data_IF_935415793841
#
_entry.id   IF_935415793841
#
_cell.length_a   1.000
_cell.length_b   1.000
_cell.length_c   1.000
_cell.angle_alpha   90.00
_cell.angle_beta   90.00
_cell.angle_gamma   90.00
#
_symmetry.space_group_name_H-M   'P 1'
#
loop_
_entity.id
_entity.type
_entity.pdbx_description
1 polymer ?
#
# COMPACT_ATOMS: atom_id res chain seq x y z
N UNK A 1 -37.82 -4.67 7.26
CA UNK A 1 -36.98 -5.72 6.85
C UNK A 1 -36.39 -4.61 5.75
N UNK A 2 -35.20 -4.40 6.09
CA UNK A 2 -34.30 -3.53 5.16
C UNK A 2 -34.23 -3.91 3.53
N UNK A 3 -34.02 -5.20 3.20
CA UNK A 3 -34.22 -5.54 1.92
C UNK A 3 -34.85 -6.83 1.94
N UNK A 4 -35.56 -7.69 0.77
CA UNK A 4 -36.63 -8.67 0.67
C UNK A 4 -35.22 -9.87 0.71
N UNK A 5 -34.30 -9.60 0.04
CA UNK A 5 -33.79 -10.89 -0.17
C UNK A 5 -32.86 -11.23 1.21
N UNK A 6 -32.75 -10.89 2.62
CA UNK A 6 -32.15 -10.51 3.93
C UNK A 6 -32.81 -11.86 4.40
N UNK A 7 -32.09 -13.02 4.95
CA UNK A 7 -32.85 -14.08 5.20
C UNK A 7 -33.41 -14.10 7.02
N UNK A 8 -32.75 -12.91 7.80
CA UNK A 8 -33.17 -12.41 8.80
C UNK A 8 -32.39 -11.06 9.08
N UNK A 9 -32.79 -10.48 10.39
CA UNK A 9 -32.05 -9.18 10.43
C UNK A 9 -32.15 -9.23 12.33
N UNK A 10 -30.93 -9.23 12.55
CA UNK A 10 -30.60 -8.71 14.33
C UNK A 10 -30.87 -7.89 14.49
N UNK A 11 -31.62 -7.99 15.72
CA UNK A 11 -31.85 -6.81 17.02
C UNK A 11 -30.40 -6.94 17.40
N UNK A 12 -29.85 -5.51 18.57
CA UNK A 12 -28.49 -5.55 18.83
C UNK A 12 -28.43 -6.45 19.87
N UNK A 13 -29.35 -7.14 20.76
CA UNK A 13 -29.57 -8.15 21.56
C UNK A 13 -29.00 -9.52 21.27
N UNK A 14 -29.77 -9.81 20.05
CA UNK A 14 -29.65 -10.82 19.63
C UNK A 14 -28.64 -11.00 18.60
N UNK A 15 -27.93 -10.23 18.19
CA UNK A 15 -26.57 -10.02 17.72
C UNK A 15 -25.43 -10.44 19.04
N UNK A 16 -25.61 -9.17 20.03
CA UNK A 16 -24.51 -9.72 20.84
C UNK A 16 -24.72 -11.23 21.61
N UNK A 17 -26.01 -11.69 21.93
CA UNK A 17 -25.98 -12.87 22.11
C UNK A 17 -25.58 -13.78 21.96
N UNK A 18 -25.50 -13.96 19.83
CA UNK A 18 -25.25 -14.95 19.13
C UNK A 18 -23.30 -14.65 19.17
N UNK A 19 -22.81 -13.49 19.71
CA UNK A 19 -21.60 -13.55 19.67
C UNK A 19 -21.32 -13.85 21.02
N UNK A 20 -21.98 -13.72 22.50
CA UNK A 20 -21.53 -14.22 23.58
C UNK A 20 -21.29 -15.67 23.23
N UNK A 21 -22.17 -16.50 22.62
CA UNK A 21 -22.40 -17.95 22.51
C UNK A 21 -21.22 -18.41 21.57
N UNK A 22 -20.77 -17.84 20.60
CA UNK A 22 -19.15 -18.11 19.89
C UNK A 22 -18.02 -17.98 21.22
N UNK A 23 -17.59 -16.90 21.25
CA UNK A 23 -16.91 -16.94 22.50
C UNK A 23 -16.56 -17.58 23.57
N UNK A 24 -17.74 -17.99 23.89
CA UNK A 24 -18.04 -19.25 25.16
C UNK A 24 -17.47 -20.62 24.33
N UNK A 25 -17.51 -20.81 23.49
CA UNK A 25 -17.00 -22.16 22.72
C UNK A 25 -15.59 -21.74 21.81
N UNK A 26 -14.99 -20.71 21.07
CA UNK A 26 -13.79 -20.47 20.85
C UNK A 26 -13.19 -19.68 22.07
N UNK A 27 -11.76 -19.79 21.93
CA UNK A 27 -10.60 -18.67 22.40
C UNK A 27 -10.78 -17.23 22.06
N UNK A 28 -12.03 -16.85 21.98
CA UNK A 28 -11.84 -15.29 21.47
C UNK A 28 -12.56 -14.07 22.16
N UNK A 29 -12.56 -12.87 22.69
CA UNK A 29 -13.19 -11.94 23.02
C UNK A 29 -13.62 -11.27 22.27
N UNK A 30 -14.92 -10.83 21.98
CA UNK A 30 -15.52 -10.07 21.29
C UNK A 30 -15.79 -8.59 22.11
N UNK A 31 -15.58 -7.52 20.87
CA UNK A 31 -15.58 -5.99 21.57
C UNK A 31 -16.97 -5.67 19.84
N UNK A 32 -17.72 -4.87 20.61
CA UNK A 32 -18.70 -4.41 19.70
C UNK A 32 -18.67 -2.43 19.69
N UNK A 33 -19.07 -2.61 18.09
CA UNK A 33 -19.16 -1.41 17.40
C UNK A 33 -19.96 -1.47 16.09
N UNK A 34 -20.24 -0.21 15.34
CA UNK A 34 -20.49 -0.20 14.22
C UNK A 34 -20.40 1.02 13.37
N UNK A 35 -21.07 0.93 12.13
CA UNK A 35 -21.08 1.64 11.23
C UNK A 35 -22.07 3.24 11.21
N UNK A 36 -22.38 4.25 11.43
CA UNK A 36 -23.34 5.18 10.90
C UNK A 36 -24.03 5.04 12.23
N UNK A 37 -23.40 6.32 13.02
CA UNK A 37 -23.72 6.64 13.79
C UNK A 37 -25.42 6.99 14.40
N UNK A 38 -25.97 7.08 15.35
CA UNK A 38 -27.55 7.47 15.56
C UNK A 38 -27.01 9.04 15.35
N UNK A 39 -28.65 9.76 14.97
CA UNK A 39 -29.14 11.03 14.63
C UNK A 39 -29.02 10.96 16.29
N UNK A 40 -28.33 12.77 16.61
CA UNK A 40 -28.45 13.16 18.35
C UNK A 40 -29.45 13.09 18.97
N UNK A 41 -30.71 13.14 18.38
CA UNK A 41 -32.12 13.21 18.91
C UNK A 41 -32.42 12.10 19.27
N UNK A 42 -31.55 10.86 18.71
CA UNK A 42 -32.35 9.14 19.06
C UNK A 42 -31.04 8.06 19.04
N UNK A 43 -29.97 9.09 19.90
CA UNK A 43 -28.90 7.97 20.47
C UNK A 43 -29.59 7.09 20.99
N UNK A 44 -30.49 6.04 21.59
CA UNK A 44 -30.82 5.05 21.95
C UNK A 44 -31.27 4.09 20.41
N UNK A 45 -31.05 4.56 19.02
CA UNK A 45 -31.38 3.24 18.37
C UNK A 45 -29.83 3.20 17.72
N UNK A 46 -28.90 3.46 18.30
CA UNK A 46 -27.60 2.44 17.70
C UNK A 46 -27.70 2.80 16.51
N UNK A 47 -26.10 2.08 15.99
CA UNK A 47 -25.40 2.25 14.66
C UNK A 47 -26.03 1.40 13.54
N UNK A 48 -26.19 1.95 12.47
CA UNK A 48 -27.35 1.20 11.26
C UNK A 48 -26.49 0.32 10.52
N UNK A 49 -25.69 -0.34 10.94
CA UNK A 49 -24.77 -1.26 11.25
C UNK A 49 -23.80 -1.92 12.43
N UNK A 50 -24.08 -3.29 12.68
CA UNK A 50 -23.74 -3.92 13.72
C UNK A 50 -22.13 -4.82 13.44
N UNK A 51 -21.48 -4.31 14.18
CA UNK A 51 -19.95 -4.57 13.78
C UNK A 51 -19.79 -5.67 15.55
N UNK A 52 -18.93 -7.00 15.36
CA UNK A 52 -18.29 -7.50 16.46
C UNK A 52 -16.70 -7.81 15.80
N UNK A 53 -15.92 -7.38 16.94
CA UNK A 53 -14.90 -7.35 16.40
C UNK A 53 -14.33 -8.44 17.21
N UNK A 54 -13.63 -9.34 17.01
CA UNK A 54 -13.47 -11.24 17.23
C UNK A 54 -11.71 -11.26 17.80
N UNK A 55 -11.42 -11.01 18.76
CA UNK A 55 -9.57 -11.06 19.03
C UNK A 55 -9.74 -12.25 20.09
N UNK A 56 -8.62 -13.14 19.08
CA UNK A 56 -8.19 -14.46 19.40
C UNK A 56 -7.63 -14.12 20.94
N UNK A 57 -7.56 -15.15 21.94
CA UNK A 57 -6.72 -15.00 22.83
C UNK A 57 -5.72 -15.81 22.80
N UNK A 58 -4.16 -15.56 22.62
CA UNK A 58 -3.50 -16.39 23.26
C UNK A 58 -3.14 -17.52 24.07
N UNK A 59 -3.52 -17.45 24.59
CA UNK A 59 -3.19 -18.81 25.86
C UNK A 59 -4.40 -19.98 26.24
N UNK A 60 -5.15 -19.48 25.50
CA UNK A 60 -6.81 -20.57 25.57
C UNK A 60 -6.10 -21.94 25.21
N UNK A 61 -6.46 -23.38 25.90
CA UNK A 61 -6.18 -24.48 26.12
C UNK A 61 -6.24 -24.88 25.09
N UNK A 62 -7.06 -24.85 24.48
CA UNK A 62 -7.77 -25.09 23.03
C UNK A 62 -6.23 -24.59 21.33
N UNK A 63 -6.39 -23.83 22.03
CA UNK A 63 -4.84 -23.83 20.73
C UNK A 63 -4.35 -24.76 19.81
N UNK A 64 -4.04 -25.68 20.45
CA UNK A 64 -3.14 -27.04 20.18
C UNK A 64 -4.08 -27.67 19.17
N UNK A 65 -5.73 -27.64 19.61
CA UNK A 65 -6.67 -28.90 18.88
C UNK A 65 -6.88 -28.24 17.11
N UNK A 66 -7.25 -26.81 17.10
CA UNK A 66 -7.58 -26.24 15.90
C UNK A 66 -6.86 -25.98 14.70
N UNK A 67 -5.37 -26.21 14.69
CA UNK A 67 -4.71 -26.50 13.66
C UNK A 67 -4.38 -27.94 13.60
N UNK A 68 -4.88 -28.92 12.91
CA UNK A 68 -4.13 -29.54 12.15
C UNK A 68 -4.59 -29.56 10.54
N UNK A 69 -3.32 -29.26 9.76
CA UNK A 69 -3.74 -28.75 8.15
C UNK A 69 -4.19 -29.74 7.40
N UNK A 70 -4.60 -31.05 7.29
CA UNK A 70 -4.89 -31.77 6.97
C UNK A 70 -6.74 -31.80 6.65
N UNK A 71 -7.30 -30.84 6.71
CA UNK A 71 -8.73 -30.35 6.61
C UNK A 71 -8.57 -29.58 5.19
N UNK A 72 -8.72 -30.98 4.46
CA UNK A 72 -9.06 -30.30 2.50
C UNK A 72 -10.13 -28.90 3.15
N UNK A 73 -9.90 -28.03 2.54
CA UNK A 73 -10.35 -26.83 2.21
C UNK A 73 -11.29 -26.85 0.98
N UNK A 74 -12.70 -27.24 1.42
CA UNK A 74 -13.94 -27.44 -0.29
C UNK A 74 -13.36 -26.43 -1.17
N UNK A 75 -12.55 -24.94 -0.83
CA UNK A 75 -12.95 -24.44 -1.96
C UNK A 75 -12.22 -24.55 -3.00
N UNK A 76 -12.81 -23.96 -4.04
CA UNK A 76 -12.13 -24.12 -5.60
C UNK A 76 -11.54 -22.40 -5.99
N UNK A 77 -10.14 -22.60 -5.98
CA UNK A 77 -9.66 -21.22 -6.14
C UNK A 77 -9.72 -20.74 -8.01
N UNK A 78 -10.64 -19.72 -8.01
CA UNK A 78 -11.09 -19.12 -8.88
C UNK A 78 -10.23 -18.18 -9.80
N UNK A 79 -9.45 -17.98 -8.83
CA UNK A 79 -7.92 -16.51 -9.43
C UNK A 79 -7.32 -16.57 -7.91
N UNK A 80 -5.75 -16.66 -8.76
CA UNK A 80 -5.05 -16.01 -7.64
C UNK A 80 -4.40 -15.34 -8.71
N UNK A 81 -3.55 -13.71 -8.00
CA UNK A 81 -2.58 -12.55 -8.34
C UNK A 81 -1.41 -12.68 -7.28
N UNK A 82 -0.33 -12.80 -8.03
CA UNK A 82 0.99 -12.80 -7.34
C UNK A 82 1.79 -11.06 -7.63
N UNK A 83 1.39 -10.35 -7.60
CA UNK A 83 1.60 -9.14 -7.24
C UNK A 83 3.55 -8.91 -7.59
N UNK A 84 4.28 -8.13 -8.44
CA UNK A 84 5.16 -8.31 -8.33
C UNK A 84 6.02 -7.42 -7.00
N UNK A 85 6.60 -8.03 -6.08
CA UNK A 85 7.32 -7.62 -4.71
C UNK A 85 8.59 -7.74 -5.53
N UNK A 86 9.25 -6.59 -4.80
CA UNK A 86 10.55 -6.60 -5.08
C UNK A 86 10.97 -7.71 -4.52
N UNK A 87 11.44 -8.88 -5.43
CA UNK A 87 12.47 -9.57 -5.38
C UNK A 87 13.82 -9.50 -5.22
N UNK A 88 14.36 -8.41 -5.26
CA UNK A 88 15.37 -8.20 -5.45
C UNK A 88 16.52 -8.96 -4.24
N UNK A 89 17.46 -9.37 -4.64
CA UNK A 89 18.50 -10.21 -3.38
C UNK A 89 18.73 -8.96 -2.48
N UNK A 90 18.96 -9.57 -1.20
CA UNK A 90 19.23 -8.65 0.08
C UNK A 90 20.41 -7.65 -0.43
N UNK A 91 21.16 -8.13 -1.01
CA UNK A 91 22.58 -7.15 -1.62
C UNK A 91 22.12 -5.68 -2.11
N UNK A 92 21.16 -6.37 -3.33
CA UNK A 92 20.94 -5.40 -3.87
C UNK A 92 19.18 -4.14 -2.94
N UNK A 93 18.58 -4.68 -2.47
CA UNK A 93 18.08 -4.05 -0.93
C UNK A 93 18.96 -2.80 -0.37
N UNK A 94 20.15 -3.33 0.15
CA UNK A 94 21.13 -2.08 0.88
C UNK A 94 22.07 -1.60 -0.12
N UNK A 95 21.96 -2.30 -1.45
CA UNK A 95 22.70 -0.53 -2.49
C UNK A 95 21.14 0.31 -2.72
N UNK A 96 20.40 -0.23 -2.91
CA UNK A 96 19.25 0.55 -2.87
C UNK A 96 18.78 1.44 -2.53
N UNK A 97 18.92 1.43 -0.93
CA UNK A 97 18.53 2.14 0.70
C UNK A 97 19.86 2.92 0.38
N UNK A 98 21.29 2.45 0.24
CA UNK A 98 22.51 3.47 0.40
C UNK A 98 22.27 4.15 -0.67
N UNK A 99 21.83 4.18 -1.87
CA UNK A 99 22.02 5.07 -2.99
C UNK A 99 20.78 5.82 -3.01
N UNK A 100 19.49 5.44 -2.11
CA UNK A 100 18.53 6.55 -1.32
C UNK A 100 18.94 7.65 -0.85
N UNK A 101 19.73 7.27 0.39
CA UNK A 101 20.38 7.52 1.49
C UNK A 101 21.00 8.98 0.91
N UNK A 102 22.21 8.38 0.64
CA UNK A 102 23.30 9.47 -0.54
C UNK A 102 22.50 10.58 -1.20
N UNK A 103 21.76 10.10 -2.21
CA UNK A 103 20.84 11.32 -3.15
C UNK A 103 19.94 12.46 -1.87
N UNK A 104 19.09 11.85 -1.05
CA UNK A 104 18.23 12.22 0.16
C UNK A 104 19.28 13.17 1.05
N UNK A 105 20.42 13.06 1.31
CA UNK A 105 21.50 13.98 1.72
C UNK A 105 21.66 14.75 1.14
N UNK A 106 21.92 14.89 -0.36
CA UNK A 106 22.41 15.99 -1.39
C UNK A 106 21.63 16.92 -1.57
N UNK A 107 20.15 16.11 -2.26
CA UNK A 107 18.75 17.29 -2.56
C UNK A 107 18.27 17.87 -1.17
N UNK A 108 18.82 18.18 -0.02
CA UNK A 108 18.60 18.53 0.94
C UNK A 108 19.68 19.57 1.37
N UNK A 109 21.10 19.23 0.83
CA UNK A 109 21.77 20.46 0.68
C UNK A 109 22.13 22.00 -0.23
N UNK A 110 21.28 21.39 -1.43
CA UNK A 110 21.24 22.84 -2.06
C UNK A 110 21.81 23.69 -2.19
N UNK A 111 22.95 23.17 -2.55
CA UNK A 111 23.67 24.34 -2.83
C UNK A 111 24.05 24.76 -4.51
N UNK A 112 24.02 25.45 -4.78
CA UNK A 112 24.46 25.84 -6.32
C UNK A 112 25.65 26.09 -6.80
N UNK A 113 26.56 24.76 -6.53
CA UNK A 113 27.99 24.87 -6.82
C UNK A 113 28.20 25.20 -8.48
N UNK A 114 28.59 25.98 -8.72
CA UNK A 114 29.44 26.47 -10.08
C UNK A 114 30.67 25.58 -10.79
N UNK A 115 31.13 24.72 -10.18
CA UNK A 115 32.13 23.65 -10.05
C UNK A 115 31.84 22.15 -9.88
N UNK A 116 32.54 21.19 -10.74
CA UNK A 116 32.36 19.67 -10.43
C UNK A 116 32.96 19.93 -8.73
N UNK A 117 32.42 18.94 -7.75
CA UNK A 117 33.42 18.42 -6.60
C UNK A 117 32.86 16.85 -6.03
N UNK A 118 33.69 16.62 -5.99
CA UNK A 118 33.48 15.83 -4.66
C UNK A 118 33.53 15.75 -3.23
N UNK A 119 32.53 15.04 -2.56
CA UNK A 119 32.18 14.54 -0.73
C UNK A 119 32.05 13.22 -0.47
N UNK A 120 32.47 13.20 0.12
CA UNK A 120 32.44 12.21 0.76
C UNK A 120 31.90 12.17 2.20
N UNK A 121 30.83 10.67 2.13
CA UNK A 121 29.92 9.80 3.10
C UNK A 121 30.53 9.01 3.87
N UNK A 122 30.72 9.39 5.17
CA UNK A 122 30.98 8.08 6.46
C UNK A 122 30.24 6.89 5.83
N UNK A 123 30.77 5.49 5.72
CA UNK A 123 29.63 4.18 5.53
C UNK A 123 29.32 4.02 7.00
N UNK A 124 29.79 4.58 7.86
CA UNK A 124 29.55 4.20 9.80
C UNK A 124 28.39 5.12 9.93
N UNK A 125 28.14 6.22 9.46
CA UNK A 125 26.96 7.00 10.10
C UNK A 125 25.81 6.56 8.87
N UNK A 126 26.04 5.90 7.72
CA UNK A 126 25.03 5.66 6.89
C UNK A 126 24.41 4.46 7.73
N UNK A 127 25.07 3.02 8.03
CA UNK A 127 24.64 2.25 8.97
C UNK A 127 24.41 2.54 9.99
N UNK A 128 24.21 4.09 10.37
CA UNK A 128 22.88 4.53 12.16
C UNK A 128 21.36 4.56 11.94
N UNK A 129 21.50 4.53 9.86
CA UNK A 129 20.09 5.04 9.84
C UNK A 129 19.29 3.49 10.12
N UNK A 130 18.39 3.62 10.65
CA UNK A 130 17.26 2.84 11.06
C UNK A 130 16.43 2.40 9.80
N UNK A 131 16.60 2.29 8.42
CA UNK A 131 16.15 1.70 7.12
C UNK A 131 17.12 0.76 7.13
N UNK A 132 19.05 0.93 7.33
CA UNK A 132 19.99 -0.05 6.97
C UNK A 132 20.41 -0.28 8.04
N UNK A 133 19.40 -0.73 9.37
CA UNK A 133 19.43 -1.28 10.54
C UNK A 133 18.72 -2.11 10.24
N UNK A 134 17.57 -2.18 9.91
CA UNK A 134 16.14 -3.24 9.50
C UNK A 134 16.88 -4.31 8.95
N UNK A 135 17.54 -3.99 7.47
CA UNK A 135 18.14 -5.16 7.23
C UNK A 135 19.51 -5.94 7.73
N UNK A 136 19.73 -5.30 8.75
CA UNK A 136 20.90 -5.81 10.06
C UNK A 136 22.00 -6.54 9.05
N UNK A 137 22.66 -5.45 8.35
CA UNK A 137 23.92 -5.24 7.59
C UNK A 137 25.08 -5.12 8.28
N UNK A 138 26.14 -4.89 8.27
CA UNK A 138 27.43 -4.51 8.91
C UNK A 138 28.25 -3.84 7.71
N UNK A 139 29.66 -3.32 8.09
CA UNK A 139 30.26 -2.49 7.24
C UNK A 139 30.82 -3.08 6.25
N UNK A 140 31.64 -4.09 6.39
CA UNK A 140 32.12 -5.37 5.56
C UNK A 140 31.44 -5.74 4.57
N UNK A 141 30.02 -5.85 5.03
CA UNK A 141 29.08 -6.61 3.79
C UNK A 141 28.38 -5.03 3.00
N UNK A 142 28.35 -3.79 3.25
CA UNK A 142 27.94 -2.94 2.37
C UNK A 142 29.30 -2.41 1.63
N UNK A 143 30.76 -2.97 1.73
CA UNK A 143 32.09 -2.72 1.36
C UNK A 143 31.87 -3.80 0.02
N UNK A 144 31.52 -4.94 0.33
CA UNK A 144 31.68 -6.08 -0.33
C UNK A 144 30.36 -5.76 -1.36
N UNK A 145 29.81 -5.15 -1.30
CA UNK A 145 28.27 -5.08 -1.82
C UNK A 145 28.70 -4.21 -2.89
N UNK A 146 28.93 -3.12 -2.61
CA UNK A 146 29.87 -1.55 -3.83
C UNK A 146 30.96 -2.38 -4.29
N UNK A 147 31.78 -2.92 -3.82
CA UNK A 147 32.74 -3.11 -5.00
C UNK A 147 32.00 -4.54 -5.99
N UNK A 148 30.98 -5.02 -5.47
CA UNK A 148 30.97 -6.13 -6.53
C UNK A 148 29.32 -5.88 -7.34
N UNK A 149 28.66 -5.13 -7.06
CA UNK A 149 27.91 -4.79 -7.61
C UNK A 149 27.67 -3.05 -8.60
N UNK A 150 27.38 -2.93 -9.63
CA UNK A 150 27.48 -1.55 -10.35
C UNK A 150 26.27 -0.92 -9.80
N UNK A 151 27.30 0.28 -9.36
CA UNK A 151 26.84 2.02 -8.81
C UNK A 151 27.65 2.97 -9.36
N UNK A 152 27.03 4.19 -9.38
CA UNK A 152 27.85 5.40 -9.39
C UNK A 152 28.58 6.38 -8.52
N UNK A 153 28.97 5.29 -7.44
CA UNK A 153 30.05 6.43 -6.78
C UNK A 153 31.60 5.44 -6.02
N UNK A 154 32.25 5.83 -6.15
CA UNK A 154 33.70 5.57 -5.95
C UNK A 154 33.79 4.79 -3.99
N UNK A 155 34.76 4.39 -3.63
CA UNK A 155 35.15 4.36 -2.17
C UNK A 155 36.00 4.91 -1.95
N UNK A 156 36.71 5.37 -0.93
CA UNK A 156 37.49 5.72 -0.11
C UNK A 156 38.85 5.33 -0.09
N UNK A 157 39.88 5.24 0.13
CA UNK A 157 41.49 4.19 -0.16
C UNK A 157 41.53 3.33 1.44
N UNK A 158 40.50 3.75 2.27
CA UNK A 158 40.61 3.21 3.64
C UNK A 158 39.34 2.43 3.76
N UNK A 159 38.26 2.56 2.63
CA UNK A 159 37.24 1.91 2.74
C UNK A 159 36.04 2.25 3.53
N UNK A 160 36.01 3.49 3.97
CA UNK A 160 35.37 3.84 5.07
C UNK A 160 34.30 4.27 4.77
N UNK A 161 34.41 4.99 3.56
CA UNK A 161 33.57 6.20 3.13
C UNK A 161 33.42 6.34 1.42
N UNK A 162 32.15 6.89 1.45
CA UNK A 162 31.54 6.71 -0.13
C UNK A 162 31.92 8.02 -0.97
N UNK A 163 32.56 8.08 -2.05
CA UNK A 163 32.79 9.07 -2.60
C UNK A 163 31.82 9.18 -3.76
N UNK A 164 31.60 10.72 -3.85
CA UNK A 164 30.43 10.97 -4.70
C UNK A 164 30.92 12.10 -5.34
N UNK A 165 30.94 12.13 -6.55
CA UNK A 165 31.31 12.96 -7.74
C UNK A 165 30.09 13.81 -8.52
N UNK A 166 30.06 14.92 -8.30
CA UNK A 166 29.37 15.89 -8.60
C UNK A 166 30.07 16.43 -9.91
N UNK A 167 29.14 16.34 -11.38
CA UNK A 167 29.65 16.45 -12.62
C UNK A 167 28.66 18.06 -12.37
N UNK A 168 29.14 19.13 -13.30
CA UNK A 168 28.73 20.49 -13.53
C UNK A 168 27.55 19.85 -14.64
N UNK A 169 27.16 19.30 -15.64
CA UNK A 169 25.81 18.70 -16.00
C UNK A 169 24.68 18.28 -15.16
N UNK A 170 25.28 17.71 -14.00
CA UNK A 170 23.89 17.43 -13.14
C UNK A 170 23.22 18.49 -12.72
N UNK A 171 23.68 19.68 -12.74
CA UNK A 171 22.99 20.89 -12.67
C UNK A 171 22.07 21.39 -13.59
N UNK A 172 22.71 21.49 -14.67
CA UNK A 172 22.41 22.18 -16.22
C UNK A 172 21.03 21.90 -16.74
N UNK A 173 20.36 20.42 -15.91
CA UNK A 173 19.35 19.66 -16.41
C UNK A 173 17.74 20.14 -16.53
N UNK A 174 17.56 21.65 -15.55
CA UNK A 174 16.38 22.04 -15.06
C UNK A 174 15.82 23.56 -16.07
N UNK A 175 16.47 23.39 -17.23
CA UNK A 175 16.04 24.72 -17.89
C UNK A 175 16.34 24.58 -19.09
N UNK A 176 15.85 23.53 -20.18
CA UNK A 176 15.82 23.60 -21.23
C UNK A 176 14.19 23.20 -21.55
N UNK A 177 13.21 23.97 -21.45
CA UNK A 177 12.09 24.05 -22.36
C UNK A 177 12.00 22.79 -23.12
N UNK A 178 11.09 21.86 -22.34
CA UNK A 178 10.31 20.94 -23.34
C UNK A 178 9.06 21.60 -23.72
N UNK A 179 9.25 22.54 -24.89
CA UNK A 179 7.80 22.73 -25.23
C UNK A 179 6.65 21.69 -25.39
N UNK A 180 5.78 21.40 -24.52
CA UNK A 180 4.78 20.73 -24.88
C UNK A 180 4.08 20.79 -26.12
N UNK A 181 4.59 20.27 -27.18
CA UNK A 181 3.52 20.35 -28.23
C UNK A 181 2.22 19.50 -28.20
N UNK A 182 1.37 20.31 -27.53
CA UNK A 182 0.11 20.16 -27.57
C UNK A 182 -0.55 19.74 -29.22
N UNK A 183 -0.12 18.48 -29.09
CA UNK A 183 -0.49 18.10 -31.02
C UNK A 183 -2.50 18.23 -31.08
N UNK A 184 -2.87 19.17 -31.34
CA UNK A 184 -4.29 19.42 -31.42
C UNK A 184 -4.53 19.02 -32.92
N UNK A 185 -4.52 17.78 -33.00
CA UNK A 185 -5.24 16.82 -34.29
C UNK A 185 -6.97 17.39 -34.53
N UNK A 186 -7.13 18.64 -35.04
CA UNK A 186 -8.54 18.50 -35.71
C UNK A 186 -8.77 17.77 -37.11
N UNK A 187 -9.58 16.21 -37.12
CA UNK A 187 -9.84 16.06 -37.95
C UNK A 187 -11.61 15.67 -38.11
N UNK A 188 -11.99 16.58 -38.57
CA UNK A 188 -13.28 16.54 -38.82
C UNK A 188 -13.37 16.51 -40.27
N UNK A 189 -13.83 15.49 -40.85
CA UNK A 189 -14.54 15.49 -41.65
C UNK A 189 -14.47 14.10 -42.64
N UNK A 190 -15.42 12.91 -42.30
CA UNK A 190 -15.77 12.43 -43.96
C UNK A 190 -17.21 11.35 -42.85
N UNK A 191 -18.16 11.31 -42.70
CA UNK A 191 -19.40 10.66 -43.93
C UNK A 191 -19.62 9.44 -43.81
N UNK A 192 -20.32 8.39 -43.43
CA UNK A 192 -21.36 8.41 -43.62
C UNK A 192 -23.12 7.57 -43.06
N UNK A 193 -24.01 8.00 -42.70
CA UNK A 193 -25.18 7.31 -42.53
C UNK A 193 -25.08 5.83 -42.03
N UNK A 194 -25.88 5.52 -40.97
CA UNK A 194 -25.94 3.89 -40.81
C UNK A 194 -27.41 4.06 -39.74
N UNK A 195 -28.28 4.47 -39.74
CA UNK A 195 -29.31 3.59 -39.52
C UNK A 195 -29.58 3.14 -37.82
N UNK A 196 -30.33 3.60 -37.02
CA UNK A 196 -31.07 3.51 -36.12
C UNK A 196 -32.19 2.68 -35.97
N UNK A 197 -32.21 1.42 -35.68
CA UNK A 197 -33.51 0.77 -35.43
C UNK A 197 -34.00 1.13 -33.76
N UNK A 198 -35.32 1.31 -33.67
CA UNK A 198 -36.09 1.64 -32.58
C UNK A 198 -36.66 0.43 -32.51
N UNK A 199 -36.76 0.13 -31.48
CA UNK A 199 -37.86 -1.02 -31.06
C UNK A 199 -38.42 -0.65 -29.86
N UNK A 200 -39.89 0.34 -29.57
CA UNK A 200 -40.44 0.40 -28.24
C UNK A 200 -40.94 -0.33 -27.43
N UNK A 201 -40.30 -0.43 -26.29
CA UNK A 201 -40.76 -0.67 -24.98
C UNK A 201 -41.11 0.55 -23.88
N UNK A 202 -43.01 0.38 -24.12
CA UNK A 202 -43.32 1.69 -22.83
C UNK A 202 -43.26 1.11 -21.35
N UNK A 203 -42.52 1.61 -20.74
CA UNK A 203 -42.75 1.27 -19.38
C UNK A 203 -42.94 2.73 -18.56
N UNK A 204 -43.85 2.60 -17.77
CA UNK A 204 -44.51 3.77 -16.83
C UNK A 204 -43.43 4.17 -15.95
N UNK A 205 -43.40 5.78 -15.93
CA UNK A 205 -42.30 5.74 -14.68
C UNK A 205 -43.44 6.49 -13.45
N UNK A 206 -44.16 5.75 -12.41
CA UNK A 206 -44.69 6.40 -11.22
C UNK A 206 -43.46 7.08 -10.50
N UNK A 207 -44.04 8.53 -10.59
CA UNK A 207 -43.01 9.12 -9.70
C UNK A 207 -43.83 9.51 -7.97
N UNK A 208 -42.96 8.71 -6.97
CA UNK A 208 -43.13 8.52 -6.21
C UNK A 208 -43.11 10.30 -4.95
N UNK A 209 -43.82 10.90 -4.62
CA UNK A 209 -43.89 12.18 -4.17
C UNK A 209 -43.89 11.52 -2.22
N UNK A 210 -42.37 11.93 -2.03
CA UNK A 210 -42.21 11.95 -0.38
C UNK A 210 -43.34 12.97 0.45
N UNK A 211 -44.06 12.79 0.70
CA UNK A 211 -44.47 13.54 2.51
C UNK A 211 -44.41 12.62 3.51
#
# INVERSE_FOLDING_TARGET
>A
MRHWDHKFEWTRAEFEKWCEDIVKKYPYIVEYSGIGEPPKERSDVGYCSQMGLFTRQPQHPWLNIICQPEERLEYEVVHEFIYPHDSTERSQKILNEICYLVNRFYSSQGEEVDESFDRTISLVELLEYPSINKLQTNLKEVVDILQTEKHAYDLSEDEQSLVVHFKQSDFEKDWEDEDIIVGVEEDLNNVTEGVINESNGIVDEEEESWD
#
